data_IF_362590240159
#
_entry.id   IF_362590240159
#
_cell.length_a   1.000
_cell.length_b   1.000
_cell.length_c   1.000
_cell.angle_alpha   90.00
_cell.angle_beta   90.00
_cell.angle_gamma   90.00
#
_symmetry.space_group_name_H-M   'P 1'
#
loop_
_entity.id
_entity.type
_entity.pdbx_description
1 polymer ?
#
# COMPACT_ATOMS: atom_id res chain seq x y z
N UNK A 1 -13.71 14.85 -21.35
CA UNK A 1 -12.81 14.76 -20.60
C UNK A 1 -11.86 16.02 -20.52
N UNK A 2 -11.85 16.65 -19.71
CA UNK A 2 -11.04 17.99 -19.76
C UNK A 2 -9.82 17.72 -20.41
N UNK A 3 -9.48 18.91 -21.45
CA UNK A 3 -8.13 18.59 -22.26
C UNK A 3 -8.55 17.21 -23.28
N UNK A 4 -9.83 17.18 -23.43
CA UNK A 4 -9.67 15.50 -24.72
C UNK A 4 -11.17 16.73 -25.16
N UNK A 5 -11.15 17.89 -25.55
CA UNK A 5 -12.92 18.30 -26.08
C UNK A 5 -12.83 18.27 -27.17
N UNK A 6 -11.93 17.62 -28.00
CA UNK A 6 -11.69 17.52 -29.48
C UNK A 6 -11.59 16.13 -30.06
N UNK A 7 -11.28 14.99 -28.60
CA UNK A 7 -10.90 13.76 -29.31
C UNK A 7 -12.08 13.13 -29.06
N UNK A 8 -12.07 11.91 -30.09
CA UNK A 8 -13.16 11.25 -30.20
C UNK A 8 -13.71 10.21 -29.11
N UNK A 9 -14.73 10.21 -28.57
CA UNK A 9 -14.87 9.13 -27.76
C UNK A 9 -15.72 8.15 -27.85
N UNK A 10 -15.04 7.07 -27.52
CA UNK A 10 -15.64 5.42 -27.84
C UNK A 10 -15.91 5.25 -26.69
N UNK A 11 -17.09 4.78 -26.26
CA UNK A 11 -17.66 3.25 -25.42
C UNK A 11 -17.09 4.08 -23.85
N UNK A 12 -17.03 5.82 -23.92
CA UNK A 12 -16.91 6.73 -23.00
C UNK A 12 -15.60 7.10 -22.76
N UNK A 13 -14.53 7.04 -23.07
CA UNK A 13 -13.07 7.21 -23.03
C UNK A 13 -12.72 7.23 -24.66
N UNK A 14 -11.45 8.62 -24.43
CA UNK A 14 -10.77 8.68 -25.49
C UNK A 14 -10.39 7.86 -26.17
N UNK A 15 -10.87 7.48 -27.70
CA UNK A 15 -10.27 6.96 -28.57
C UNK A 15 -8.74 6.28 -28.64
N UNK A 16 -7.72 6.97 -28.16
CA UNK A 16 -6.74 6.24 -28.33
C UNK A 16 -6.22 5.91 -26.81
N UNK A 17 -7.00 5.50 -25.62
CA UNK A 17 -6.99 4.63 -24.51
C UNK A 17 -7.18 3.77 -24.61
N UNK A 18 -5.94 2.66 -24.24
CA UNK A 18 -6.07 1.58 -24.44
C UNK A 18 -6.60 0.71 -23.14
N UNK A 19 -7.36 -0.55 -22.90
CA UNK A 19 -7.40 -1.21 -21.17
C UNK A 19 -6.23 -2.62 -21.59
N UNK A 20 -4.90 -1.52 -20.71
CA UNK A 20 -4.37 -2.83 -20.99
C UNK A 20 -4.52 -3.92 -19.27
N UNK A 21 -3.91 -5.11 -19.46
CA UNK A 21 -3.75 -5.90 -18.07
C UNK A 21 -3.16 -5.24 -17.28
N UNK A 22 -3.16 -5.53 -15.81
CA UNK A 22 -2.73 -4.98 -14.77
C UNK A 22 -1.41 -5.15 -14.56
N UNK A 23 -0.86 -5.98 -15.03
CA UNK A 23 0.61 -6.55 -15.62
C UNK A 23 1.30 -5.94 -15.97
N UNK A 24 0.68 -4.69 -17.23
CA UNK A 24 1.51 -4.38 -17.72
C UNK A 24 2.42 -2.73 -17.25
N UNK A 25 1.48 -2.94 -16.52
CA UNK A 25 1.51 -1.30 -15.22
C UNK A 25 2.55 -1.61 -13.94
N UNK A 26 3.47 -2.80 -14.01
CA UNK A 26 3.66 -3.40 -12.83
C UNK A 26 5.29 -3.95 -13.26
N UNK A 27 6.72 -2.85 -12.99
CA UNK A 27 7.87 -3.47 -13.48
C UNK A 27 8.89 -4.89 -12.98
N UNK A 28 8.02 -4.99 -11.63
CA UNK A 28 8.54 -5.83 -10.51
C UNK A 28 7.58 -6.33 -9.72
N UNK A 29 7.66 -7.51 -8.92
CA UNK A 29 7.14 -7.89 -8.23
C UNK A 29 7.53 -9.03 -7.45
N UNK A 30 7.19 -8.79 -5.93
CA UNK A 30 7.98 -10.38 -5.14
C UNK A 30 7.06 -10.19 -3.62
N UNK A 31 6.77 -11.76 -3.31
CA UNK A 31 6.05 -11.84 -2.52
C UNK A 31 7.29 -11.58 -1.06
N UNK A 32 6.60 -11.04 0.01
CA UNK A 32 6.77 -10.80 1.31
C UNK A 32 7.98 -11.56 2.23
N UNK A 33 8.14 -11.25 3.35
CA UNK A 33 8.85 -12.09 4.32
C UNK A 33 8.86 -11.80 5.74
N UNK A 34 8.80 -12.82 6.15
CA UNK A 34 8.20 -12.56 8.07
C UNK A 34 9.79 -12.39 9.31
N UNK A 35 10.74 -12.74 8.39
CA UNK A 35 12.18 -12.57 9.22
C UNK A 35 11.65 -13.69 10.76
N UNK A 36 12.71 -13.31 11.32
CA UNK A 36 12.99 -13.91 12.55
C UNK A 36 12.70 -12.89 13.94
N UNK A 37 12.17 -14.00 14.81
CA UNK A 37 12.25 -12.68 16.40
C UNK A 37 13.06 -12.25 16.85
N UNK A 38 14.10 -13.27 16.87
CA UNK A 38 15.16 -12.63 17.45
C UNK A 38 16.42 -12.50 16.58
N UNK A 39 17.73 -11.77 16.50
CA UNK A 39 18.87 -12.14 15.51
C UNK A 39 19.71 -13.70 16.00
N UNK A 40 19.67 -13.65 14.88
CA UNK A 40 20.98 -15.01 14.62
C UNK A 40 22.20 -14.73 13.68
N UNK A 41 23.06 -15.85 13.72
CA UNK A 41 23.99 -15.60 12.14
C UNK A 41 23.77 -15.48 11.02
N UNK A 42 22.60 -16.23 10.80
CA UNK A 42 21.87 -15.71 8.91
C UNK A 42 21.37 -14.50 8.93
N UNK A 43 20.05 -13.98 10.33
CA UNK A 43 19.32 -13.32 10.25
C UNK A 43 19.45 -12.11 11.01
N UNK A 44 20.73 -11.27 10.77
CA UNK A 44 21.37 -9.97 11.91
C UNK A 44 20.91 -8.79 11.30
N UNK A 45 20.02 -8.45 10.37
CA UNK A 45 19.83 -7.21 9.71
C UNK A 45 18.20 -6.64 10.42
N UNK A 46 17.93 -5.62 10.99
CA UNK A 46 16.41 -5.79 11.36
C UNK A 46 15.84 -4.93 10.20
N UNK A 47 14.43 -5.04 10.57
CA UNK A 47 13.26 -4.15 9.04
C UNK A 47 11.79 -4.52 10.13
N UNK A 48 11.46 -3.55 9.72
CA UNK A 48 9.74 -3.20 9.78
C UNK A 48 9.33 -3.91 8.52
N UNK A 49 8.33 -4.88 9.69
CA UNK A 49 7.24 -5.76 8.29
C UNK A 49 5.73 -5.78 8.30
N UNK A 50 5.54 -5.18 7.00
CA UNK A 50 4.16 -4.83 7.02
C UNK A 50 3.14 -6.02 6.86
N UNK A 51 2.32 -6.26 7.87
CA UNK A 51 1.21 -7.07 7.35
C UNK A 51 -0.13 -6.37 6.91
N UNK A 52 -0.93 -7.47 6.41
CA UNK A 52 -1.94 -7.10 5.41
C UNK A 52 -3.10 -6.02 6.57
N UNK A 53 -2.98 -6.38 7.99
CA UNK A 53 -3.52 -6.33 9.32
C UNK A 53 -3.14 -5.07 9.37
N UNK A 54 -2.15 -3.89 9.20
CA UNK A 54 -1.31 -3.07 9.28
C UNK A 54 -1.91 -2.01 8.35
N UNK A 55 -2.05 -2.35 7.33
CA UNK A 55 -2.27 -1.60 6.10
C UNK A 55 -3.84 -0.72 6.38
N UNK A 56 -4.67 -0.93 6.87
CA UNK A 56 -5.75 0.33 7.49
C UNK A 56 -4.99 1.08 8.56
N UNK A 57 -4.08 0.81 9.48
CA UNK A 57 -3.91 1.75 10.29
C UNK A 57 -2.78 2.56 9.27
N UNK A 58 -1.95 1.98 8.83
CA UNK A 58 -1.04 2.76 7.91
C UNK A 58 -1.45 3.82 6.99
N UNK A 59 -2.71 3.45 6.46
CA UNK A 59 -3.33 4.75 5.69
C UNK A 59 -3.76 5.74 6.47
N UNK A 60 -3.77 5.51 7.88
CA UNK A 60 -4.77 6.47 8.59
C UNK A 60 -3.38 6.86 9.83
N UNK A 61 -2.39 6.78 8.99
CA UNK A 61 -1.19 7.27 9.80
C UNK A 61 -0.57 6.71 11.24
N UNK A 62 -1.15 5.58 11.35
CA UNK A 62 -0.69 4.17 12.88
C UNK A 62 1.10 3.72 12.18
N UNK A 63 2.19 4.30 11.86
CA UNK A 63 3.02 3.61 11.39
C UNK A 63 3.02 3.16 12.31
N UNK A 64 3.56 3.03 13.98
CA UNK A 64 4.12 2.70 14.71
C UNK A 64 4.19 1.40 15.10
N UNK A 65 2.91 0.48 14.83
CA UNK A 65 2.28 -0.65 15.22
C UNK A 65 2.80 -1.58 14.03
N UNK A 66 4.19 -1.43 13.30
CA UNK A 66 4.34 -1.87 12.73
C UNK A 66 5.50 -2.78 13.28
N UNK A 67 5.64 -4.15 13.08
CA UNK A 67 6.36 -5.30 13.98
C UNK A 67 7.57 -5.15 13.48
N UNK A 68 8.68 -5.84 14.20
CA UNK A 68 10.22 -5.04 13.87
C UNK A 68 10.86 -6.75 13.54
N UNK A 69 11.67 -7.43 13.05
CA UNK A 69 12.02 -8.31 12.98
C UNK A 69 14.00 -8.64 12.32
N UNK A 70 13.97 -9.67 11.71
CA UNK A 70 15.24 -9.89 11.72
C UNK A 70 15.42 -10.61 10.52
N UNK A 71 16.37 -10.18 9.51
CA UNK A 71 16.17 -10.93 7.91
C UNK A 71 17.72 -11.11 7.67
N UNK A 72 17.76 -11.82 6.69
CA UNK A 72 18.90 -11.87 5.95
C UNK A 72 19.53 -10.58 4.68
N UNK A 73 20.51 -10.45 4.64
CA UNK A 73 20.47 -9.25 3.61
C UNK A 73 20.43 -9.32 2.36
N UNK A 74 20.40 -10.72 1.86
CA UNK A 74 19.17 -11.23 0.36
C UNK A 74 18.48 -10.72 0.55
N UNK A 75 17.55 -11.11 1.47
CA UNK A 75 15.89 -10.93 1.37
C UNK A 75 15.68 -9.28 2.01
N UNK A 76 16.79 -8.64 2.52
CA UNK A 76 16.18 -7.56 2.19
C UNK A 76 16.56 -6.68 1.00
N UNK A 77 17.71 -6.99 0.13
CA UNK A 77 18.21 -6.40 -0.82
C UNK A 77 17.06 -6.54 -1.85
N UNK A 78 15.98 -7.71 -2.06
CA UNK A 78 14.97 -8.09 -2.90
C UNK A 78 13.67 -6.99 -2.27
N UNK A 79 13.52 -7.32 -1.05
CA UNK A 79 12.21 -7.15 -0.27
C UNK A 79 11.91 -5.63 0.15
N UNK A 80 13.21 -4.82 0.19
CA UNK A 80 13.06 -3.77 0.60
C UNK A 80 12.24 -2.35 0.13
N UNK A 81 11.16 -2.36 0.80
CA UNK A 81 10.40 -0.93 0.36
C UNK A 81 10.74 0.45 -0.30
N UNK A 82 10.46 0.75 -1.00
CA UNK A 82 10.72 1.94 -1.53
C UNK A 82 9.56 2.97 -1.96
N UNK A 83 10.02 4.21 -2.47
CA UNK A 83 9.31 5.40 -2.81
C UNK A 83 8.40 5.06 -3.93
N UNK A 84 7.29 4.80 -3.88
CA UNK A 84 6.25 4.37 -4.68
C UNK A 84 5.92 2.81 -5.13
N UNK A 85 6.79 2.21 -4.62
CA UNK A 85 5.99 0.76 -3.97
C UNK A 85 4.88 0.50 -3.55
N UNK A 86 4.31 -0.31 -3.74
CA UNK A 86 2.52 -0.98 -3.49
C UNK A 86 2.75 -1.95 -2.48
N UNK A 87 2.59 -2.32 -1.46
CA UNK A 87 1.74 -3.15 -0.79
C UNK A 87 0.70 -3.96 -0.98
N UNK A 88 0.29 -5.22 -1.80
CA UNK A 88 -0.75 -5.78 -1.81
C UNK A 88 -0.91 -6.92 -0.86
N UNK A 89 -2.50 -6.91 0.16
CA UNK A 89 -2.85 -8.43 0.85
C UNK A 89 -3.33 -9.42 -0.32
N UNK A 90 -2.05 -10.39 -0.50
CA UNK A 90 -2.46 -11.82 -0.91
C UNK A 90 -3.15 -13.08 -0.13
N UNK A 91 -3.11 -12.83 1.43
CA UNK A 91 -3.33 -13.83 1.89
C UNK A 91 -3.76 -13.50 3.48
N UNK A 92 -5.37 -13.81 4.48
CA UNK A 92 -5.54 -13.98 5.25
C UNK A 92 -6.75 -13.35 5.05
N UNK A 93 -6.61 -11.96 6.04
CA UNK A 93 -8.52 -11.41 5.86
C UNK A 93 -9.31 -12.17 6.64
N UNK A 94 -10.65 -11.99 6.88
CA UNK A 94 -11.98 -12.76 7.09
C UNK A 94 -12.46 -13.30 5.95
N UNK A 95 -13.29 -14.11 6.70
CA UNK A 95 -14.81 -14.19 5.53
C UNK A 95 -15.92 -13.24 4.86
N UNK A 96 -15.67 -12.42 5.90
CA UNK A 96 -16.50 -10.97 5.78
C UNK A 96 -15.34 -10.17 5.00
N UNK A 97 -14.41 -9.42 5.06
CA UNK A 97 -13.61 -8.90 4.70
C UNK A 97 -13.12 -8.53 3.95
N UNK A 98 -12.29 -9.86 3.03
CA UNK A 98 -11.86 -10.56 2.08
C UNK A 98 -10.20 -10.21 2.29
N UNK A 99 -9.90 -10.21 1.35
CA UNK A 99 -7.82 -9.45 1.25
C UNK A 99 -8.28 -8.24 0.47
N UNK A 100 -6.96 -8.07 0.04
CA UNK A 100 -6.60 -7.34 -1.22
C UNK A 100 -6.73 -5.56 -0.80
N UNK A 101 -6.02 -5.73 0.51
CA UNK A 101 -5.94 -4.41 0.80
C UNK A 101 -4.54 -4.14 0.76
N UNK A 102 -4.11 -2.67 0.50
CA UNK A 102 -3.25 -1.90 -0.03
C UNK A 102 -2.71 -0.76 0.38
N UNK A 103 -1.69 -0.40 0.22
CA UNK A 103 -0.90 0.24 0.58
C UNK A 103 0.06 1.44 -0.11
N UNK A 104 -0.12 2.45 -1.04
CA UNK A 104 1.49 2.75 -1.67
C UNK A 104 2.38 3.37 -0.66
N UNK A 105 3.77 3.25 -0.74
CA UNK A 105 4.51 3.53 0.25
C UNK A 105 5.12 5.22 -0.01
N UNK A 106 5.53 5.92 0.34
CA UNK A 106 6.09 7.05 0.42
C UNK A 106 7.20 7.62 0.98
N UNK A 107 8.28 8.73 0.60
CA UNK A 107 9.27 8.73 1.38
C UNK A 107 9.16 9.24 2.81
N UNK A 108 7.74 10.04 2.47
CA UNK A 108 7.18 10.30 4.29
C UNK A 108 7.54 9.56 5.24
N UNK A 109 6.32 8.42 4.60
CA UNK A 109 6.36 6.82 5.93
C UNK A 109 7.78 6.23 6.14
N UNK A 110 8.78 5.96 5.11
CA UNK A 110 9.60 5.40 5.29
C UNK A 110 10.76 6.26 6.44
N UNK A 111 10.86 7.65 5.91
CA UNK A 111 11.33 8.35 7.08
C UNK A 111 10.69 8.22 8.53
N UNK A 112 9.97 7.76 8.89
CA UNK A 112 9.72 7.61 10.32
C UNK A 112 10.41 6.20 10.72
N UNK A 113 10.94 5.96 9.85
CA UNK A 113 11.37 4.17 10.20
C UNK A 113 12.70 4.62 10.31
N UNK A 114 13.74 3.81 12.03
CA UNK A 114 15.12 3.86 11.48
C UNK A 114 15.50 2.80 11.01
N UNK A 115 14.81 1.92 10.66
CA UNK A 115 15.26 0.68 9.80
C UNK A 115 14.81 0.33 8.12
N UNK A 116 15.25 -0.58 7.80
CA UNK A 116 14.27 -0.65 6.56
C UNK A 116 13.21 -1.46 6.68
N UNK A 117 11.84 -1.42 5.45
CA UNK A 117 11.03 -1.33 5.87
C UNK A 117 10.92 -2.79 4.75
N UNK A 118 10.00 -4.01 5.04
CA UNK A 118 9.35 -4.83 3.78
C UNK A 118 8.16 -5.31 4.05
N UNK A 119 7.57 -6.09 3.66
CA UNK A 119 6.37 -6.53 3.49
C UNK A 119 5.98 -7.83 3.81
N UNK A 120 5.11 -8.45 4.88
CA UNK A 120 4.83 -9.73 5.80
C UNK A 120 5.27 -11.05 4.10
N UNK A 121 4.69 -12.17 4.60
CA UNK A 121 4.68 -13.19 3.58
C UNK A 121 3.03 -13.45 2.80
N UNK A 122 2.15 -12.66 3.49
CA UNK A 122 0.63 -12.70 3.37
C UNK A 122 0.62 -11.72 2.66
N UNK A 123 1.95 -10.66 2.25
CA UNK A 123 1.50 -9.68 1.21
C UNK A 123 2.95 -9.77 0.07
N UNK A 124 1.90 -8.58 -0.91
CA UNK A 124 3.31 -8.65 -1.78
C UNK A 124 3.72 -7.00 -2.23
N UNK A 125 5.07 -6.93 -2.77
CA UNK A 125 5.72 -5.53 -2.71
C UNK A 125 5.29 -6.05 -4.31
N UNK A 126 4.99 -4.40 -4.92
CA UNK A 126 4.47 -4.32 -6.38
C UNK A 126 5.34 -3.04 -6.34
N UNK A 127 6.59 -3.12 -7.29
CA UNK A 127 6.80 -1.81 -8.05
C UNK A 127 6.27 -1.42 -9.35
N UNK A 128 5.78 -0.36 -9.17
CA UNK A 128 4.96 -0.08 -10.31
C UNK A 128 6.04 0.77 -11.23
N UNK A 129 5.36 0.66 -12.65
CA UNK A 129 6.16 1.86 -13.49
C UNK A 129 5.87 2.89 -12.69
N UNK A 130 7.09 3.91 -12.83
CA UNK A 130 7.06 4.89 -11.84
C UNK A 130 5.93 6.21 -12.13
N UNK A 131 5.61 6.47 -13.35
CA UNK A 131 4.59 7.54 -14.36
C UNK A 131 3.01 6.74 -13.36
N UNK A 132 3.42 5.53 -13.41
CA UNK A 132 2.04 4.78 -12.99
C UNK A 132 1.59 4.49 -11.32
N UNK A 133 2.79 4.88 -10.64
CA UNK A 133 2.55 4.37 -9.42
C UNK A 133 1.39 4.86 -8.42
N UNK A 134 1.14 5.99 -8.46
CA UNK A 134 -0.25 6.65 -7.89
C UNK A 134 -1.74 6.04 -8.49
N UNK A 135 -1.56 5.99 -9.81
CA UNK A 135 -2.69 6.10 -10.80
C UNK A 135 -3.02 4.28 -10.41
N UNK A 136 -2.16 3.16 -10.56
CA UNK A 136 -2.31 1.69 -9.89
C UNK A 136 -2.88 1.51 -8.87
N UNK A 137 -1.96 2.20 -7.89
CA UNK A 137 -2.93 2.03 -6.33
C UNK A 137 -4.40 2.66 -6.20
N UNK A 138 -4.55 3.63 -6.72
CA UNK A 138 -6.24 4.21 -6.79
C UNK A 138 -6.94 3.55 -7.51
N UNK A 139 -6.44 2.58 -9.15
CA UNK A 139 -6.91 2.18 -9.42
C UNK A 139 -7.21 0.25 -8.50
N UNK A 140 -6.37 -0.01 -7.57
CA UNK A 140 -6.48 -1.44 -6.81
C UNK A 140 -8.00 -0.72 -5.48
N UNK A 141 -7.71 0.32 -4.88
CA UNK A 141 -8.47 0.63 -3.83
C UNK A 141 -9.96 1.19 -4.80
N UNK A 142 -9.60 1.42 -5.88
CA UNK A 142 -10.89 1.34 -6.38
C UNK A 142 -11.94 0.37 -6.66
N UNK A 143 -11.26 -0.96 -6.96
CA UNK A 143 -11.59 -2.13 -7.32
C UNK A 143 -12.16 -3.01 -5.84
N UNK A 144 -10.62 -2.35 -4.87
CA UNK A 144 -11.53 -3.09 -3.36
C UNK A 144 -12.98 -2.59 -3.19
N UNK A 145 -13.39 -1.10 -3.32
CA UNK A 145 -14.43 -0.50 -3.09
C UNK A 145 -15.46 -1.12 -3.79
N UNK A 146 -15.59 -1.33 -4.91
CA UNK A 146 -17.00 -1.61 -6.07
C UNK A 146 -16.61 -3.69 -5.85
N UNK A 147 -16.31 -3.71 -4.64
CA UNK A 147 -16.29 -5.51 -4.89
C UNK A 147 -15.12 -6.18 -6.02
N UNK A 148 -14.72 -5.63 -6.65
CA UNK A 148 -14.17 -6.66 -8.04
C UNK A 148 -12.92 -7.21 -7.50
N UNK A 149 -12.44 -6.56 -6.18
CA UNK A 149 -11.01 -7.76 -5.59
C UNK A 149 -11.36 -9.05 -5.62
N UNK A 150 -13.13 -8.82 -4.84
CA UNK A 150 -13.31 -10.63 -4.10
C UNK A 150 -13.47 -11.55 -5.41
N UNK A 151 -13.88 -10.74 -6.28
CA UNK A 151 -13.88 -11.58 -7.68
C UNK A 151 -12.53 -12.86 -7.40
N UNK A 152 -11.75 -12.49 -7.40
CA UNK A 152 -10.47 -13.86 -6.97
C UNK A 152 -9.90 -14.13 -5.85
N UNK A 153 -10.96 -14.11 -4.83
CA UNK A 153 -10.79 -14.82 -3.54
C UNK A 153 -11.05 -15.71 -3.89
N UNK A 154 -10.09 -17.03 -3.45
CA UNK A 154 -10.48 -18.42 -3.19
C UNK A 154 -10.61 -18.30 -1.64
N UNK A 155 -11.48 -18.65 -1.47
CA UNK A 155 -11.92 -19.11 -0.29
C UNK A 155 -11.35 -20.80 -0.13
N UNK A 156 -10.52 -21.34 0.97
CA UNK A 156 -10.09 -22.71 1.08
C UNK A 156 -11.32 -23.06 2.93
N UNK A 157 -10.76 -24.49 3.34
CA UNK A 157 -11.43 -24.40 4.13
C UNK A 157 -11.27 -24.34 5.40
N UNK A 158 -9.78 -24.16 5.62
CA UNK A 158 -9.79 -22.59 6.45
C UNK A 158 -10.30 -21.43 6.74
N UNK A 159 -10.61 -20.51 7.51
CA UNK A 159 -10.88 -19.41 7.63
C UNK A 159 -9.70 -18.19 6.68
N UNK A 160 -8.88 -18.79 5.89
CA UNK A 160 -8.00 -18.33 5.46
C UNK A 160 -8.29 -18.02 4.21
N UNK A 161 -8.33 -16.51 3.47
CA UNK A 161 -8.86 -16.08 2.28
C UNK A 161 -7.10 -16.50 1.72
N UNK A 162 -7.46 -16.50 0.10
CA UNK A 162 -5.96 -16.88 -0.71
C UNK A 162 -6.56 -16.09 -1.97
N UNK A 163 -5.60 -15.25 -2.37
CA UNK A 163 -5.98 -14.34 -3.79
C UNK A 163 -5.16 -15.04 -4.68
N UNK A 164 -6.08 -14.98 -5.55
CA UNK A 164 -5.82 -15.78 -7.21
C UNK A 164 -4.76 -14.44 -8.00
N UNK A 165 -3.42 -14.32 -7.17
CA UNK A 165 -3.00 -13.28 -8.08
C UNK A 165 -2.57 -12.84 -9.77
N UNK A 166 -2.08 -14.16 -9.92
CA UNK A 166 -1.65 -14.23 -11.06
C UNK A 166 -2.87 -13.98 -12.36
N UNK A 167 -4.42 -14.46 -11.72
CA UNK A 167 -5.07 -14.70 -12.99
C UNK A 167 -6.17 -12.88 -12.82
N UNK A 168 -5.73 -12.16 -11.97
CA UNK A 168 -6.14 -11.06 -11.37
C UNK A 168 -5.14 -9.93 -12.56
N UNK A 169 -3.76 -10.56 -12.20
CA UNK A 169 -2.77 -9.56 -12.74
C UNK A 169 -2.81 -9.44 -14.40
N UNK A 170 -3.73 -10.61 -15.11
CA UNK A 170 -3.92 -11.16 -16.32
C UNK A 170 -4.86 -10.83 -16.91
N UNK A 171 -5.95 -10.87 -15.86
CA UNK A 171 -7.41 -10.68 -16.23
C UNK A 171 -7.77 -9.41 -16.37
N UNK A 172 -8.00 -8.11 -15.00
CA UNK A 172 -8.42 -7.48 -15.06
C UNK A 172 -7.44 -6.11 -15.82
N UNK A 173 -8.23 -5.18 -16.16
CA UNK A 173 -7.54 -4.56 -16.96
C UNK A 173 -8.29 -2.98 -16.62
N UNK A 174 -7.11 -2.12 -16.61
CA UNK A 174 -7.29 -0.74 -16.65
C UNK A 174 -6.68 0.11 -17.29
N UNK A 175 -7.40 1.47 -17.69
CA UNK A 175 -7.26 2.29 -19.01
C UNK A 175 -5.88 2.36 -19.03
N UNK A 176 -5.20 2.88 -19.69
CA UNK A 176 -3.79 3.43 -20.10
C UNK A 176 -4.09 4.92 -20.80
N UNK A 177 -4.00 5.97 -20.03
CA UNK A 177 -3.79 7.34 -20.84
C UNK A 177 -2.34 7.28 -21.22
N UNK A 178 -2.46 8.86 -21.81
CA UNK A 178 -1.73 9.46 -22.40
C UNK A 178 -0.87 9.71 -21.09
N UNK A 179 0.67 10.04 -21.24
CA UNK A 179 1.71 10.83 -20.29
C UNK A 179 1.54 11.63 -20.11
N UNK A 180 0.96 12.87 -20.97
CA UNK A 180 0.38 14.22 -20.08
C UNK A 180 -0.57 13.88 -19.31
N UNK A 181 -1.61 13.01 -19.80
CA UNK A 181 -3.02 12.83 -18.42
C UNK A 181 -2.25 12.18 -17.44
N UNK A 182 -1.60 11.21 -17.39
CA UNK A 182 -1.21 10.48 -15.98
C UNK A 182 -0.63 11.56 -15.58
N UNK A 183 0.21 11.97 -15.67
CA UNK A 183 1.58 13.52 -15.63
C UNK A 183 0.45 14.29 -14.38
N UNK A 184 -0.32 14.96 -15.03
CA UNK A 184 -1.40 15.56 -14.26
C UNK A 184 -2.11 15.02 -13.58
N UNK A 185 -2.35 13.62 -13.50
CA UNK A 185 -3.17 13.09 -12.55
C UNK A 185 -1.82 12.93 -11.38
N UNK A 186 -1.20 12.40 -11.61
CA UNK A 186 -0.21 12.14 -10.55
C UNK A 186 0.27 13.39 -9.52
N UNK A 187 0.52 14.59 -10.53
CA UNK A 187 0.58 15.78 -9.49
C UNK A 187 -0.47 16.29 -8.80
N UNK A 188 -1.53 15.91 -9.05
CA UNK A 188 -2.88 16.34 -8.15
C UNK A 188 -2.87 15.16 -7.28
N UNK A 189 -2.90 13.86 -7.56
CA UNK A 189 -3.31 12.42 -6.81
C UNK A 189 -2.49 12.35 -5.74
N UNK A 190 -1.35 12.44 -6.17
CA UNK A 190 0.04 12.11 -4.77
C UNK A 190 0.15 13.27 -4.24
N UNK A 191 -0.26 14.48 -4.72
CA UNK A 191 -0.31 15.69 -4.07
C UNK A 191 -1.51 15.53 -2.70
N UNK A 192 -2.62 15.13 -3.07
CA UNK A 192 -3.60 14.75 -2.19
C UNK A 192 -3.26 13.32 -1.40
N UNK A 193 -2.67 12.24 -2.11
CA UNK A 193 -2.57 11.38 -1.02
C UNK A 193 -1.19 11.61 0.30
N UNK A 194 -0.50 12.29 -0.46
CA UNK A 194 0.41 13.07 0.71
C UNK A 194 0.33 13.58 1.55
N UNK A 195 -0.90 14.79 1.03
CA UNK A 195 -1.21 15.48 2.53
C UNK A 195 -2.12 14.66 3.12
N UNK A 196 -2.86 13.51 2.78
CA UNK A 196 -3.45 12.93 3.85
C UNK A 196 -2.89 11.91 4.78
N UNK A 197 -1.52 11.18 4.18
CA UNK A 197 -0.99 10.71 5.21
C UNK A 197 -0.16 11.66 6.36
N UNK A 198 0.43 12.88 5.79
CA UNK A 198 1.05 13.84 6.73
C UNK A 198 -0.32 14.27 7.69
N UNK A 199 -1.47 14.10 7.61
CA UNK A 199 -2.30 15.12 8.06
C UNK A 199 -2.73 13.84 9.36
N UNK A 200 -3.17 12.56 8.75
CA UNK A 200 -3.45 11.09 9.35
C UNK A 200 -2.03 10.97 10.43
N UNK A 201 -1.12 11.32 10.35
CA UNK A 201 0.22 10.66 11.08
C UNK A 201 0.25 12.25 12.21
N UNK A 202 -0.43 13.87 12.00
CA UNK A 202 -0.62 14.74 12.79
C UNK A 202 -1.88 14.82 13.94
N UNK A 203 -2.85 13.80 13.21
CA UNK A 203 -3.99 13.43 14.05
C UNK A 203 -3.52 12.10 15.13
N UNK A 204 -2.76 11.54 14.57
CA UNK A 204 -2.21 9.68 15.25
C UNK A 204 -0.88 10.86 17.05
N UNK A 205 -0.50 11.66 16.51
CA UNK A 205 0.82 12.23 17.02
C UNK A 205 -0.17 13.70 17.87
N UNK A 206 -0.94 14.02 17.68
CA UNK A 206 -1.88 14.94 18.49
C UNK A 206 -2.69 14.00 19.79
N UNK A 207 -3.25 12.54 19.70
CA UNK A 207 -3.56 11.84 20.15
C UNK A 207 -2.86 11.07 21.49
N UNK A 208 -1.90 10.96 20.96
CA UNK A 208 -1.14 10.26 21.66
C UNK A 208 -0.10 11.39 22.60
N UNK A 209 -0.50 12.68 22.22
CA UNK A 209 0.17 13.60 23.09
C UNK A 209 -1.60 14.15 24.04
N UNK A 210 -2.22 13.76 23.55
CA UNK A 210 -3.53 13.93 24.50
C UNK A 210 -3.86 13.31 25.65
N UNK A 211 -3.36 11.79 25.11
CA UNK A 211 -3.09 10.82 26.39
C UNK A 211 -2.60 10.60 27.35
N UNK A 212 -0.94 11.40 26.97
CA UNK A 212 0.00 11.63 27.65
C UNK A 212 -0.33 12.48 28.61
N UNK A 213 -0.93 13.73 27.91
CA UNK A 213 -1.07 14.73 29.18
C UNK A 213 -1.95 14.57 29.96
N UNK A 214 -3.15 13.77 29.56
CA UNK A 214 -4.75 14.37 30.53
C UNK A 214 -4.37 13.71 31.61
N UNK A 215 -3.49 12.26 32.13
CA UNK A 215 -3.52 11.92 33.30
C UNK A 215 -2.75 12.97 33.95
N UNK A 216 -1.97 13.81 33.27
CA UNK A 216 -0.66 14.92 33.92
C UNK A 216 -1.69 16.10 34.76
N UNK A 217 -2.35 16.13 33.51
CA UNK A 217 -3.17 17.44 34.49
C UNK A 217 -3.98 17.25 35.01
N UNK A 218 -4.79 15.76 34.87
CA UNK A 218 -6.19 15.49 36.56
C UNK A 218 -5.05 15.06 37.52
N UNK A 219 -4.19 14.98 37.63
CA UNK A 219 -3.10 14.86 38.97
C UNK A 219 -2.40 16.16 39.47
N UNK A 220 -2.82 17.03 38.77
CA UNK A 220 -2.23 18.49 39.25
C UNK A 220 -0.92 18.73 39.15
N UNK A 221 -0.02 16.96 37.84
CA UNK A 221 1.57 17.67 37.66
C UNK A 221 1.57 18.38 36.52
N UNK A 222 0.92 19.22 35.85
CA UNK A 222 0.84 20.55 34.99
C UNK A 222 -0.04 21.52 35.31
N UNK A 223 0.22 22.36 35.32
CA UNK A 223 -0.97 23.68 35.20
C UNK A 223 -0.86 24.03 34.07
N UNK A 224 -1.82 24.88 33.69
CA UNK A 224 -2.15 25.12 32.27
C UNK A 224 -2.06 26.64 31.77
#
# INVERSE_FOLDING_TARGET
>A
FPGHENTKIVDGVPEEWSKNPIQDFISYEIGGGWGEELQNEKSMIPAYVIRGTDIKGLVNGQLQSVPYRYHTAGSLETRKLRDGDIVFEVSGGSKTEGVARTVRIIDLMLKTWENSVICASFCKRIKPIPSFSQYLYDSFRWMRLNGKTQEYDKKSASSIVNYRWKDFLAQEKILKPDEETISRYNNIAGTIYTKIIVCSCQIEQAKMKRELLLPKLMNGEVEV
#
